data_IF_073192046080
#
_entry.id   IF_073192046080
#
_cell.length_a   1.000
_cell.length_b   1.000
_cell.length_c   1.000
_cell.angle_alpha   90.00
_cell.angle_beta   90.00
_cell.angle_gamma   90.00
#
_symmetry.space_group_name_H-M   'P 1'
#
loop_
_entity.id
_entity.type
_entity.pdbx_description
1 polymer ?
#
# COMPACT_ATOMS: atom_id res chain seq x y z
N UNK A 1 -63.28 23.03 -23.64
CA UNK A 1 -62.80 21.90 -22.85
C UNK A 1 -60.74 21.66 -22.88
N UNK A 2 -60.43 22.27 -23.38
CA UNK A 2 -58.69 22.75 -23.51
C UNK A 2 -57.91 23.09 -22.93
N UNK A 3 -58.05 23.99 -21.99
CA UNK A 3 -57.06 24.85 -21.04
C UNK A 3 -57.19 24.53 -19.47
N UNK A 4 -57.36 23.21 -18.82
CA UNK A 4 -57.53 22.46 -17.80
C UNK A 4 -56.41 21.33 -18.11
N UNK A 5 -55.83 20.51 -19.35
CA UNK A 5 -55.21 19.68 -19.34
C UNK A 5 -53.59 20.52 -19.48
N UNK A 6 -53.48 21.61 -20.53
CA UNK A 6 -52.41 22.52 -20.44
C UNK A 6 -51.75 22.50 -18.57
N UNK A 7 -52.90 22.97 -18.23
CA UNK A 7 -52.32 24.18 -17.06
C UNK A 7 -51.64 22.83 -15.49
N UNK A 8 -52.50 21.46 -16.12
CA UNK A 8 -51.53 20.12 -15.15
C UNK A 8 -50.12 19.33 -15.92
N UNK A 9 -50.00 19.89 -17.42
CA UNK A 9 -48.52 19.16 -17.97
C UNK A 9 -47.66 20.53 -17.50
N UNK A 10 -48.31 21.38 -18.06
CA UNK A 10 -47.05 22.61 -17.42
C UNK A 10 -46.38 22.15 -15.54
N UNK A 11 -47.24 21.91 -14.95
CA UNK A 11 -47.13 21.35 -13.37
C UNK A 11 -46.19 19.93 -12.72
N UNK A 12 -46.37 18.98 -14.02
CA UNK A 12 -45.63 17.89 -13.76
C UNK A 12 -44.38 18.36 -13.89
N UNK A 13 -44.00 19.59 -15.33
CA UNK A 13 -42.65 19.57 -15.72
C UNK A 13 -41.92 20.30 -14.82
N UNK A 14 -42.13 21.23 -14.15
CA UNK A 14 -41.72 22.09 -12.64
C UNK A 14 -41.23 21.24 -11.65
N UNK A 15 -41.78 20.52 -10.95
CA UNK A 15 -41.91 19.24 -10.29
C UNK A 15 -40.65 18.04 -10.61
N UNK A 16 -40.42 18.20 -11.85
CA UNK A 16 -39.24 17.18 -12.15
C UNK A 16 -37.56 17.95 -12.06
N UNK A 17 -38.06 19.57 -12.06
CA UNK A 17 -36.11 19.97 -12.28
C UNK A 17 -35.79 20.44 -10.51
N UNK A 18 -36.71 20.31 -9.15
CA UNK A 18 -36.00 20.28 -8.63
C UNK A 18 -36.04 18.90 -7.55
N UNK A 19 -35.35 17.73 -8.47
CA UNK A 19 -35.01 16.77 -7.74
C UNK A 19 -33.10 16.52 -8.09
N UNK A 20 -33.02 17.08 -8.13
CA UNK A 20 -31.25 17.42 -8.50
C UNK A 20 -30.90 17.76 -6.78
N UNK A 21 -31.55 17.09 -5.66
CA UNK A 21 -31.43 17.13 -3.93
C UNK A 21 -29.75 18.02 -4.17
N UNK A 22 -29.37 18.98 -3.44
CA UNK A 22 -28.89 19.43 -2.93
C UNK A 22 -28.54 18.76 -1.75
N UNK A 23 -28.03 17.64 -2.16
CA UNK A 23 -26.97 16.53 -1.08
C UNK A 23 -26.15 17.25 -0.63
N UNK A 24 -25.53 17.92 0.65
CA UNK A 24 -24.90 18.61 1.47
C UNK A 24 -23.65 17.75 0.85
N UNK A 25 -22.59 18.61 0.45
CA UNK A 25 -21.36 18.53 -0.70
C UNK A 25 -20.16 18.15 0.43
N UNK A 26 -20.76 19.15 1.36
CA UNK A 26 -19.83 19.20 3.46
C UNK A 26 -19.99 17.67 4.08
N UNK A 27 -21.48 17.16 3.92
CA UNK A 27 -21.75 16.42 4.32
C UNK A 27 -20.90 14.89 3.90
N UNK A 28 -20.28 14.74 2.75
CA UNK A 28 -20.57 13.86 1.96
C UNK A 28 -19.05 13.77 1.83
N UNK A 29 -18.31 14.69 2.29
CA UNK A 29 -16.78 14.97 2.15
C UNK A 29 -16.42 14.79 3.72
N UNK A 30 -17.07 15.03 4.61
CA UNK A 30 -16.91 15.03 5.83
C UNK A 30 -16.91 13.00 6.09
N UNK A 31 -17.28 12.68 5.38
CA UNK A 31 -17.74 11.17 5.68
C UNK A 31 -16.42 10.42 4.55
N UNK A 32 -15.69 10.83 4.34
CA UNK A 32 -15.09 10.44 3.39
C UNK A 32 -13.33 10.19 3.93
N UNK A 33 -12.92 9.05 3.97
CA UNK A 33 -12.02 8.88 4.42
C UNK A 33 -10.43 9.79 4.59
N UNK A 34 -9.69 9.74 5.36
CA UNK A 34 -8.63 10.81 4.94
C UNK A 34 -7.41 9.83 5.55
N UNK A 35 -6.75 9.05 4.31
CA UNK A 35 -5.58 8.20 4.66
C UNK A 35 -4.47 9.08 4.87
N UNK A 36 -3.18 8.37 5.57
CA UNK A 36 -2.03 8.93 6.20
C UNK A 36 -1.21 7.80 5.49
N UNK A 37 -0.29 8.35 4.54
CA UNK A 37 0.59 6.43 4.13
C UNK A 37 1.61 7.26 4.91
N UNK A 38 2.39 5.86 5.79
CA UNK A 38 3.37 5.61 5.98
C UNK A 38 4.55 4.44 5.40
N UNK A 39 5.10 5.54 4.28
CA UNK A 39 5.83 4.88 3.05
C UNK A 39 7.06 4.19 4.31
N UNK A 40 7.12 3.02 4.30
CA UNK A 40 8.40 2.60 4.90
C UNK A 40 9.95 2.55 4.24
N UNK A 41 10.48 2.87 2.87
CA UNK A 41 11.07 2.70 2.05
C UNK A 41 11.64 4.05 2.33
N UNK A 42 10.84 5.28 2.69
CA UNK A 42 11.91 6.06 2.84
C UNK A 42 11.70 6.29 4.43
N UNK A 43 11.22 5.75 5.02
CA UNK A 43 11.36 6.10 6.87
C UNK A 43 11.46 5.28 7.85
N UNK A 44 11.96 4.39 7.26
CA UNK A 44 11.86 2.90 8.07
C UNK A 44 13.12 3.07 9.39
N UNK A 45 14.11 3.95 9.14
CA UNK A 45 15.11 4.46 9.99
C UNK A 45 14.09 5.67 11.23
N UNK A 46 13.43 6.12 10.96
CA UNK A 46 12.53 6.81 11.43
C UNK A 46 11.48 6.04 12.12
N UNK A 47 10.77 5.43 11.85
CA UNK A 47 9.57 4.86 12.32
C UNK A 47 9.73 3.43 12.74
N UNK A 48 11.21 3.31 13.17
CA UNK A 48 11.55 2.12 14.24
C UNK A 48 11.70 2.51 15.58
N UNK A 49 10.65 3.09 16.03
CA UNK A 49 11.08 3.86 17.47
C UNK A 49 9.66 4.05 18.06
N UNK A 50 9.09 3.73 18.77
CA UNK A 50 7.39 4.10 19.30
C UNK A 50 7.60 5.22 19.82
N UNK A 51 8.35 6.03 20.55
CA UNK A 51 7.94 7.32 20.76
C UNK A 51 8.21 8.46 19.30
N UNK A 52 8.52 7.81 18.41
CA UNK A 52 8.57 8.82 16.85
C UNK A 52 6.96 8.19 16.30
N UNK A 53 6.57 6.79 16.59
CA UNK A 53 5.42 6.43 15.95
C UNK A 53 4.35 7.57 16.54
N UNK A 54 4.23 7.23 18.04
CA UNK A 54 3.60 7.50 18.97
C UNK A 54 2.83 9.57 18.53
N UNK A 55 4.40 10.48 18.66
CA UNK A 55 4.16 11.47 17.86
C UNK A 55 3.41 11.88 16.69
N UNK A 56 3.81 10.71 15.68
CA UNK A 56 3.22 11.05 14.28
C UNK A 56 2.18 10.67 14.07
N UNK A 57 1.40 9.87 14.88
CA UNK A 57 0.47 9.22 14.81
C UNK A 57 -1.15 10.40 15.78
N UNK A 58 -0.51 10.46 16.85
CA UNK A 58 -1.23 11.92 17.25
C UNK A 58 -1.20 13.16 16.42
N UNK A 59 -0.16 13.54 15.82
CA UNK A 59 -0.54 14.48 15.03
C UNK A 59 -1.22 14.04 13.60
N UNK A 60 -1.38 12.80 13.09
CA UNK A 60 -2.01 12.26 12.42
C UNK A 60 -3.63 12.49 12.70
N UNK A 61 -3.98 12.29 14.24
CA UNK A 61 -4.96 12.01 13.93
C UNK A 61 -5.58 13.41 14.96
N UNK A 62 -4.80 14.72 15.19
CA UNK A 62 -5.03 16.05 15.25
C UNK A 62 -5.35 16.87 13.86
N UNK A 63 -4.92 16.28 13.51
CA UNK A 63 -4.73 16.86 11.95
C UNK A 63 -6.21 16.43 10.68
N UNK A 64 -7.43 15.90 11.89
CA UNK A 64 -8.28 14.91 11.33
C UNK A 64 -7.94 13.73 10.06
N UNK A 65 -7.00 13.62 9.77
CA UNK A 65 -7.20 11.78 9.29
C UNK A 65 -8.04 11.15 10.28
N UNK A 66 -8.56 10.06 9.55
CA UNK A 66 -9.62 8.90 10.10
C UNK A 66 -8.70 7.44 9.78
N UNK A 67 -7.79 7.55 8.83
CA UNK A 67 -7.18 5.87 8.57
C UNK A 67 -5.30 6.05 8.08
N UNK A 68 -4.77 5.41 8.76
CA UNK A 68 -3.34 5.39 8.28
C UNK A 68 -2.98 3.77 7.43
N UNK A 69 -2.37 4.27 6.32
CA UNK A 69 -1.94 2.94 5.45
C UNK A 69 -0.41 2.67 5.57
N UNK A 70 0.01 1.84 6.34
CA UNK A 70 1.30 1.09 7.23
C UNK A 70 1.83 0.44 5.67
N UNK A 71 3.10 0.68 5.71
CA UNK A 71 3.48 -0.17 4.27
C UNK A 71 4.18 -1.15 5.57
N UNK A 72 3.98 -2.67 4.89
CA UNK A 72 4.84 -3.28 5.84
C UNK A 72 5.42 -4.62 5.06
N UNK A 73 5.39 -4.15 3.64
CA UNK A 73 6.36 -5.16 2.45
C UNK A 73 6.92 -4.60 1.96
N UNK A 74 8.10 -3.87 2.19
CA UNK A 74 8.44 -2.58 1.15
C UNK A 74 9.32 -2.86 -0.28
N UNK A 75 9.70 -2.27 -0.79
CA UNK A 75 10.37 -2.87 -2.32
C UNK A 75 11.57 -3.53 -2.41
N UNK A 76 12.20 -3.92 -1.11
CA UNK A 76 12.65 -5.06 -0.69
C UNK A 76 12.19 -6.31 -0.84
N UNK A 77 10.90 -6.47 -0.60
CA UNK A 77 9.93 -7.84 -0.66
C UNK A 77 10.67 -8.46 0.44
N UNK A 78 11.00 -7.87 1.61
CA UNK A 78 11.14 -8.27 2.94
C UNK A 78 9.66 -7.72 3.66
N UNK A 79 9.45 -8.21 4.95
CA UNK A 79 8.28 -7.97 5.45
C UNK A 79 9.09 -7.10 6.60
N UNK A 80 8.43 -5.87 7.36
CA UNK A 80 8.21 -5.29 8.64
C UNK A 80 7.96 -5.68 9.67
N UNK A 81 7.33 -6.96 9.99
CA UNK A 81 6.87 -7.98 11.04
C UNK A 81 7.56 -9.52 10.95
N UNK A 82 7.40 -10.23 11.87
CA UNK A 82 7.84 -11.37 11.48
C UNK A 82 6.57 -12.26 10.90
N UNK A 83 7.19 -13.13 10.11
CA UNK A 83 6.47 -14.01 9.46
C UNK A 83 7.12 -15.32 9.38
N UNK A 84 6.17 -16.62 9.35
CA UNK A 84 6.88 -17.80 8.72
C UNK A 84 7.20 -18.09 7.30
N UNK A 85 6.49 -16.49 6.45
CA UNK A 85 6.56 -17.39 5.27
C UNK A 85 7.57 -16.84 4.98
N UNK A 86 8.26 -15.23 4.80
CA UNK A 86 9.16 -14.26 4.87
C UNK A 86 10.06 -14.02 5.58
N UNK A 87 11.05 -13.53 4.94
CA UNK A 87 12.53 -12.71 5.85
C UNK A 87 11.63 -10.83 5.90
N UNK A 88 12.45 -11.36 7.42
CA UNK A 88 12.28 -9.81 8.14
C UNK A 88 13.34 -8.95 7.47
N UNK A 89 13.39 -7.79 7.41
CA UNK A 89 13.92 -7.01 6.69
C UNK A 89 14.85 -5.78 8.44
N UNK A 90 16.39 -7.02 8.03
CA UNK A 90 17.26 -6.37 9.08
C UNK A 90 18.21 -5.94 8.66
N UNK A 91 18.00 -5.22 7.11
CA UNK A 91 19.26 -4.58 6.98
C UNK A 91 18.27 -3.42 5.85
N UNK A 92 18.80 -2.08 5.97
CA UNK A 92 18.20 -1.44 5.11
C UNK A 92 19.38 -0.06 4.70
N UNK A 93 20.05 0.21 3.16
CA UNK A 93 21.08 0.83 2.82
C UNK A 93 21.96 0.73 3.50
N UNK A 94 22.94 -0.57 4.10
CA UNK A 94 23.85 -0.44 4.35
C UNK A 94 23.76 -0.33 5.85
N UNK A 95 22.48 -0.36 7.18
CA UNK A 95 22.64 -0.08 7.96
C UNK A 95 21.94 -1.29 8.28
N UNK A 96 22.36 -1.64 9.97
CA UNK A 96 21.35 -2.68 10.51
C UNK A 96 20.33 -2.01 11.05
N UNK A 97 18.71 -2.74 10.87
CA UNK A 97 17.29 -2.58 11.53
C UNK A 97 17.33 -3.58 12.60
N UNK A 98 17.29 -2.93 13.50
CA UNK A 98 16.93 -3.48 14.78
C UNK A 98 15.58 -3.57 15.39
N UNK A 99 15.04 -4.44 16.11
CA UNK A 99 13.15 -4.35 16.41
C UNK A 99 13.40 -4.71 17.73
N UNK A 100 12.95 -4.07 18.44
CA UNK A 100 12.61 -3.77 19.40
C UNK A 100 11.23 -4.47 20.04
N UNK A 101 10.28 -4.33 19.34
CA UNK A 101 8.79 -4.44 19.45
C UNK A 101 8.12 -4.56 18.26
N UNK A 102 7.03 -5.86 18.01
CA UNK A 102 6.43 -6.05 17.10
C UNK A 102 5.75 -4.57 16.49
N UNK A 103 6.65 -4.46 15.02
CA UNK A 103 6.66 -3.03 14.59
C UNK A 103 4.77 -2.79 13.69
N UNK A 104 4.31 -3.76 13.21
CA UNK A 104 2.37 -3.91 12.40
C UNK A 104 1.76 -3.80 13.68
N UNK A 105 1.83 -4.99 14.81
CA UNK A 105 1.26 -4.52 16.47
C UNK A 105 1.07 -3.79 16.70
N UNK A 106 2.30 -3.10 17.21
CA UNK A 106 2.39 -1.49 18.02
C UNK A 106 1.34 -0.20 16.59
N UNK A 107 1.46 -0.61 15.17
CA UNK A 107 0.95 0.41 14.75
C UNK A 107 -0.83 0.42 15.07
N UNK A 108 -0.96 -0.63 15.06
CA UNK A 108 -2.49 -1.28 14.94
C UNK A 108 -2.97 -1.25 16.72
N UNK A 109 -2.15 -1.36 17.38
CA UNK A 109 -2.45 -0.98 18.48
C UNK A 109 -2.94 0.65 19.22
N UNK A 110 -1.64 1.32 19.00
CA UNK A 110 -1.81 2.94 18.96
C UNK A 110 -2.25 3.47 17.96
N UNK A 111 -2.84 3.32 16.81
CA UNK A 111 -3.52 3.84 15.83
C UNK A 111 -5.02 4.06 15.94
N UNK A 112 -5.30 2.45 16.69
CA UNK A 112 -7.11 1.94 17.72
C UNK A 112 -6.87 2.78 18.72
N UNK A 113 -6.29 3.11 19.92
CA UNK A 113 -6.21 3.70 20.45
C UNK A 113 -6.67 5.38 20.71
N UNK A 114 -6.11 5.56 19.23
CA UNK A 114 -6.11 6.87 18.63
C UNK A 114 -7.98 7.50 17.96
N UNK A 115 -8.34 6.34 17.90
CA UNK A 115 -9.15 6.08 17.20
C UNK A 115 -9.41 6.15 15.65
N UNK A 116 -8.40 5.96 14.67
CA UNK A 116 -7.70 5.57 13.76
C UNK A 116 -7.72 4.30 13.23
N UNK A 117 -8.23 3.73 11.93
CA UNK A 117 -8.10 2.48 11.25
C UNK A 117 -7.20 2.19 10.63
N UNK A 118 -6.17 1.30 10.51
CA UNK A 118 -5.23 0.60 9.68
C UNK A 118 -5.21 0.00 8.55
N UNK A 119 -4.78 0.37 7.37
CA UNK A 119 -4.50 -0.67 6.17
C UNK A 119 -2.92 -1.10 6.58
N UNK A 120 -2.78 -2.37 6.25
CA UNK A 120 -1.53 -3.02 5.24
C UNK A 120 -1.33 -2.44 4.51
N UNK A 121 -0.51 -2.08 3.91
CA UNK A 121 0.28 -2.07 2.43
C UNK A 121 1.69 -3.07 2.16
N UNK A 122 0.91 -3.74 1.22
CA UNK A 122 2.30 -4.84 0.72
C UNK A 122 2.90 -4.62 -1.24
N UNK A 123 3.39 -4.76 -1.07
CA UNK A 123 4.08 -4.45 -2.26
C UNK A 123 3.88 -5.91 -3.21
N UNK A 124 3.19 -6.58 -3.47
CA UNK A 124 2.97 -7.24 -4.08
C UNK A 124 3.61 -8.25 -5.15
N UNK A 125 3.95 -7.45 -6.37
CA UNK A 125 4.98 -8.39 -7.44
C UNK A 125 6.37 -7.59 -7.05
N UNK A 126 7.00 -7.54 -6.25
CA UNK A 126 8.02 -6.85 -5.92
C UNK A 126 8.65 -8.38 -5.13
N UNK A 127 10.12 -9.13 -5.26
CA UNK A 127 10.64 -9.86 -4.57
C UNK A 127 11.97 -9.05 -4.21
N UNK A 128 12.61 -7.71 -4.31
CA UNK A 128 14.03 -7.50 -4.17
C UNK A 128 14.06 -6.01 -4.93
N UNK A 129 15.46 -5.56 -4.30
CA UNK A 129 16.02 -4.37 -4.63
C UNK A 129 16.83 -4.20 -5.82
N UNK A 130 17.04 -4.48 -6.95
CA UNK A 130 18.21 -4.48 -8.14
C UNK A 130 19.32 -3.79 -7.39
N UNK A 131 19.16 -2.46 -7.23
CA UNK A 131 20.62 -2.18 -6.80
C UNK A 131 21.23 -2.27 -5.39
N UNK A 132 20.87 -2.97 -4.67
CA UNK A 132 21.54 -3.43 -3.46
C UNK A 132 21.42 -4.86 -3.58
N UNK A 133 21.00 -5.59 -4.67
CA UNK A 133 21.16 -7.05 -4.58
C UNK A 133 20.48 -7.91 -3.74
N UNK A 134 19.67 -6.95 -2.86
CA UNK A 134 18.41 -7.43 -1.57
C UNK A 134 17.55 -8.49 -2.10
N UNK A 135 16.95 -9.32 -1.45
CA UNK A 135 15.26 -9.78 -1.54
C UNK A 135 15.35 -11.07 -1.54
N UNK A 136 14.18 -11.42 -1.55
CA UNK A 136 13.82 -12.99 -1.79
C UNK A 136 14.75 -13.63 -3.28
N UNK A 137 14.41 -12.81 -3.81
CA UNK A 137 14.57 -13.01 -5.50
C UNK A 137 16.15 -13.23 -5.98
N UNK A 138 17.31 -12.80 -4.72
CA UNK A 138 18.61 -12.50 -4.82
C UNK A 138 19.13 -13.91 -3.70
N UNK A 139 17.99 -13.75 -3.03
CA UNK A 139 18.59 -14.85 -1.77
C UNK A 139 17.59 -16.12 -1.55
N UNK A 140 18.28 -17.24 -1.14
CA UNK A 140 17.17 -18.29 -0.91
C UNK A 140 17.01 -19.61 -2.52
N UNK A 141 17.74 -19.08 -3.66
CA UNK A 141 17.65 -19.64 -5.15
C UNK A 141 16.08 -19.05 -5.79
N UNK A 142 15.73 -18.14 -5.56
CA UNK A 142 14.14 -17.70 -5.75
C UNK A 142 14.94 -16.59 -7.47
N UNK A 143 16.01 -17.10 -8.20
CA UNK A 143 16.12 -16.25 -9.41
C UNK A 143 14.95 -16.72 -10.81
N UNK A 144 14.00 -17.77 -10.50
CA UNK A 144 13.27 -18.38 -11.80
C UNK A 144 11.85 -17.51 -11.55
N UNK A 145 11.81 -16.41 -10.09
CA UNK A 145 10.45 -15.38 -9.99
C UNK A 145 11.02 -14.35 -10.69
N UNK A 146 12.01 -14.01 -11.45
CA UNK A 146 12.07 -12.66 -12.02
C UNK A 146 11.60 -12.94 -13.22
N UNK A 147 11.09 -11.63 -13.36
CA UNK A 147 10.61 -11.34 -14.37
C UNK A 147 11.51 -10.65 -15.76
N UNK A 148 11.11 -11.22 -16.79
CA UNK A 148 11.98 -11.23 -17.93
C UNK A 148 11.78 -9.89 -18.89
N UNK A 149 12.77 -9.05 -19.18
CA UNK A 149 12.52 -7.84 -19.68
C UNK A 149 13.20 -7.36 -20.75
N UNK A 150 13.28 -6.32 -21.60
CA UNK A 150 13.82 -5.85 -22.76
C UNK A 150 14.97 -4.91 -22.56
N UNK A 151 15.96 -4.80 -21.97
CA UNK A 151 16.81 -3.38 -22.26
C UNK A 151 16.84 -2.47 -22.84
N UNK A 152 16.54 -1.14 -22.54
CA UNK A 152 16.32 0.03 -23.74
C UNK A 152 17.66 -0.15 -24.31
N UNK A 153 18.21 0.02 -25.56
CA UNK A 153 19.03 0.71 -26.35
C UNK A 153 20.39 -0.79 -26.65
N UNK A 154 19.92 -1.56 -26.71
CA UNK A 154 20.73 -3.24 -26.58
C UNK A 154 20.30 -3.89 -27.96
N UNK A 155 20.71 -4.94 -28.69
CA UNK A 155 20.71 -6.10 -29.70
C UNK A 155 19.54 -6.49 -28.76
N UNK A 156 18.41 -7.39 -29.43
CA UNK A 156 17.04 -8.05 -28.80
C UNK A 156 17.60 -8.95 -28.00
N UNK A 157 17.84 -8.59 -26.68
CA UNK A 157 18.08 -9.59 -25.71
C UNK A 157 17.55 -9.88 -24.69
N UNK A 158 16.50 -10.79 -24.08
CA UNK A 158 15.57 -11.02 -23.13
C UNK A 158 16.68 -11.41 -21.61
N UNK A 159 16.42 -10.56 -20.42
CA UNK A 159 17.25 -10.52 -19.43
C UNK A 159 16.15 -11.10 -18.59
N UNK A 160 16.88 -11.56 -17.18
CA UNK A 160 15.80 -11.18 -16.51
C UNK A 160 16.31 -9.72 -15.66
N UNK A 161 14.68 -9.30 -15.07
CA UNK A 161 14.97 -8.14 -14.35
C UNK A 161 15.96 -7.93 -13.13
N UNK A 162 16.14 -8.42 -13.18
CA UNK A 162 17.35 -8.85 -11.71
C UNK A 162 18.82 -8.27 -12.56
N UNK A 163 19.26 -8.48 -13.97
CA UNK A 163 20.17 -8.40 -14.41
C UNK A 163 19.89 -6.69 -15.19
N UNK A 164 18.84 -6.00 -14.93
CA UNK A 164 18.36 -4.29 -15.33
C UNK A 164 18.72 -3.76 -14.61
N UNK A 165 19.77 -3.23 -13.90
CA UNK A 165 20.44 -2.11 -12.54
C UNK A 165 20.00 -1.00 -12.93
N UNK A 166 19.03 -0.43 -14.33
CA UNK A 166 18.33 0.97 -14.49
C UNK A 166 17.26 0.88 -13.48
N UNK A 167 16.42 -0.07 -13.39
CA UNK A 167 15.39 -0.42 -12.78
C UNK A 167 15.93 -0.81 -10.35
N UNK A 168 15.13 -0.05 -9.98
CA UNK A 168 15.01 -0.23 -8.68
C UNK A 168 14.31 -1.40 -8.14
N UNK A 169 13.28 -2.16 -8.79
CA UNK A 169 12.60 -3.01 -8.30
C UNK A 169 12.95 -4.44 -8.65
N UNK A 170 13.02 -5.22 -8.57
CA UNK A 170 13.27 -6.66 -8.74
C UNK A 170 11.83 -7.51 -9.07
N UNK A 171 11.00 -7.16 -10.28
CA UNK A 171 9.60 -7.47 -10.21
C UNK A 171 9.48 -8.79 -10.45
N UNK A 172 8.95 -9.13 -9.91
CA UNK A 172 8.47 -11.02 -9.94
C UNK A 172 7.50 -11.41 -11.37
N UNK A 173 7.19 -12.68 -11.81
CA UNK A 173 6.15 -13.32 -13.09
C UNK A 173 5.10 -13.43 -12.27
N UNK A 174 4.21 -12.67 -12.32
CA UNK A 174 2.75 -13.09 -11.70
C UNK A 174 2.37 -14.19 -11.92
N UNK A 175 2.63 -15.20 -13.26
CA UNK A 175 2.38 -16.24 -13.37
C UNK A 175 3.02 -17.33 -12.63
N UNK A 176 4.29 -16.89 -11.91
CA UNK A 176 5.06 -18.13 -11.47
C UNK A 176 4.33 -18.37 -10.28
N UNK A 177 3.85 -20.03 -10.27
CA UNK A 177 3.05 -20.67 -9.29
C UNK A 177 3.46 -20.68 -7.63
N UNK A 178 5.00 -20.85 -7.63
CA UNK A 178 5.79 -20.64 -6.69
C UNK A 178 5.54 -19.40 -5.56
N UNK A 179 5.76 -17.93 -6.88
CA UNK A 179 6.18 -17.11 -6.02
C UNK A 179 4.50 -16.63 -5.72
N UNK A 180 2.85 -17.33 -6.44
CA UNK A 180 1.69 -17.33 -5.76
C UNK A 180 1.30 -17.34 -4.81
N UNK A 181 1.61 -18.64 -3.97
CA UNK A 181 1.66 -19.63 -2.82
C UNK A 181 2.25 -18.54 -2.26
N UNK A 182 3.33 -18.13 -2.17
CA UNK A 182 4.01 -17.57 -1.46
C UNK A 182 4.04 -15.88 -0.84
N UNK A 183 2.89 -15.62 -1.84
CA UNK A 183 2.76 -14.47 -1.43
C UNK A 183 1.29 -14.63 -1.21
N UNK A 184 0.15 -15.41 -1.49
CA UNK A 184 -0.90 -15.78 -0.95
C UNK A 184 -0.61 -15.97 0.71
N UNK A 185 0.20 -16.40 0.98
CA UNK A 185 0.70 -17.11 2.48
C UNK A 185 1.04 -15.78 3.73
N UNK A 186 1.95 -14.66 2.75
CA UNK A 186 2.06 -13.23 3.47
C UNK A 186 0.33 -12.90 3.50
N UNK A 187 -0.51 -12.53 2.12
CA UNK A 187 -1.82 -12.19 2.85
C UNK A 187 -2.37 -12.31 3.88
N UNK A 188 -2.52 -14.07 3.66
CA UNK A 188 -3.28 -15.24 4.84
C UNK A 188 -2.86 -14.41 6.36
N UNK A 189 -1.49 -13.93 6.28
CA UNK A 189 -0.83 -13.39 7.80
C UNK A 189 -1.51 -12.25 8.14
N UNK A 190 -2.17 -11.63 7.22
CA UNK A 190 -2.09 -10.02 7.63
C UNK A 190 -3.57 -9.73 7.44
N UNK A 191 -4.58 -10.53 7.26
CA UNK A 191 -5.91 -10.63 7.35
C UNK A 191 -6.96 -11.10 8.48
#
# INVERSE_FOLDING_TARGET
>A
MNNITNLFLSLLVVAGLYSCGNGNSKEVADLAPKLMWIDATANIERFNNKDTIDYYLEKVKKLGFTDIVVDVRPISGHLLYESEYAPLLTKWRGKEIHYTFDYLGYYIEKAHQLGLKVQASLNTFVAGHNHMDEGPIYEGGKADWATIVYPPNEEVKLIPITEEKKKYSAMVNPVNEEFQEYILNIFREVV
#
